data_IF_656617116302
#
_entry.id   IF_656617116302
#
_cell.length_a   1.000
_cell.length_b   1.000
_cell.length_c   1.000
_cell.angle_alpha   90.00
_cell.angle_beta   90.00
_cell.angle_gamma   90.00
#
_symmetry.space_group_name_H-M   'P 1'
#
loop_
_entity.id
_entity.type
_entity.pdbx_description
1 polymer ?
#
# COMPACT_ATOMS: atom_id res chain seq x y z
N UNK A 1 -13.56 -2.49 -2.94
CA UNK A 1 -12.27 -3.31 -3.66
C UNK A 1 -12.38 -2.87 -5.30
N UNK A 2 -11.32 -2.26 -5.70
CA UNK A 2 -11.50 -1.89 -6.91
C UNK A 2 -10.65 -3.05 -7.67
N UNK A 3 -11.04 -3.99 -8.70
CA UNK A 3 -10.49 -4.62 -9.56
C UNK A 3 -9.46 -4.18 -11.36
N UNK A 4 -8.34 -3.30 -10.99
CA UNK A 4 -7.97 -2.73 -11.95
C UNK A 4 -7.84 -3.57 -13.20
N UNK A 5 -8.01 -2.58 -14.47
CA UNK A 5 -7.95 -4.17 -15.69
C UNK A 5 -6.44 -4.64 -16.26
N UNK A 6 -5.59 -3.29 -15.66
CA UNK A 6 -3.90 -3.63 -15.40
C UNK A 6 -3.51 -2.84 -14.55
N UNK A 7 -2.33 -3.27 -14.64
CA UNK A 7 -1.64 -2.82 -13.23
C UNK A 7 -0.95 -1.52 -13.71
N UNK A 8 -0.95 -1.16 -14.66
CA UNK A 8 0.11 0.19 -15.41
C UNK A 8 -0.80 0.94 -15.00
N UNK A 9 -2.43 0.89 -15.24
CA UNK A 9 -3.19 1.98 -15.45
C UNK A 9 -4.35 1.72 -13.74
N UNK A 10 -4.02 1.05 -12.74
CA UNK A 10 -4.66 1.21 -11.39
C UNK A 10 -5.50 1.86 -11.09
N UNK A 11 -4.63 3.21 -11.21
CA UNK A 11 -5.57 4.39 -10.15
C UNK A 11 -6.03 5.30 -11.32
N UNK A 12 -5.89 4.90 -12.79
CA UNK A 12 -6.45 5.60 -13.65
C UNK A 12 -8.39 5.68 -13.56
N UNK A 13 -8.90 6.45 -13.63
CA UNK A 13 -9.73 6.68 -13.41
C UNK A 13 -10.93 7.11 -12.16
N UNK A 14 -9.89 6.67 -11.26
CA UNK A 14 -10.37 6.79 -9.69
C UNK A 14 -9.92 8.14 -9.22
N UNK A 15 -11.09 8.59 -8.72
CA UNK A 15 -10.99 9.99 -7.66
C UNK A 15 -10.33 10.07 -6.09
N UNK A 16 -9.31 9.84 -6.49
CA UNK A 16 -8.28 9.39 -4.91
C UNK A 16 -7.84 10.73 -4.24
N UNK A 17 -8.61 10.71 -3.29
CA UNK A 17 -8.49 12.42 -2.17
C UNK A 17 -7.98 11.62 -0.88
N UNK A 18 -8.03 13.13 -0.37
CA UNK A 18 -7.84 12.72 1.30
C UNK A 18 -8.33 12.09 2.20
N UNK A 19 -9.48 11.69 1.51
CA UNK A 19 -10.46 10.45 2.31
C UNK A 19 -10.29 9.09 1.96
N UNK A 20 -9.36 9.11 0.74
CA UNK A 20 -8.87 7.64 0.36
C UNK A 20 -8.10 6.93 1.14
N UNK A 21 -8.59 5.55 0.98
CA UNK A 21 -7.36 4.27 1.76
C UNK A 21 -7.51 3.42 0.86
N UNK A 22 -5.97 3.28 0.49
CA UNK A 22 -5.54 2.12 -0.87
C UNK A 22 -4.63 1.10 0.00
N UNK A 23 -4.79 -0.05 -0.33
CA UNK A 23 -4.40 -1.61 0.13
C UNK A 23 -3.70 -1.88 -1.17
N UNK A 24 -2.38 -2.24 -1.36
CA UNK A 24 -1.85 -2.64 -2.09
C UNK A 24 -1.97 -4.65 -1.89
N UNK A 25 -2.31 -5.06 -2.36
CA UNK A 25 -2.45 -6.78 -2.35
C UNK A 25 -2.25 -7.22 -3.33
N UNK A 26 -1.28 -8.08 -3.52
CA UNK A 26 -0.87 -8.46 -5.40
C UNK A 26 -0.26 -9.90 -5.10
N UNK A 27 -0.55 -10.68 -6.12
CA UNK A 27 0.34 -12.31 -5.99
C UNK A 27 1.14 -12.13 -7.16
N UNK A 28 2.52 -11.58 -6.71
CA UNK A 28 3.18 -11.55 -7.34
C UNK A 28 4.20 -10.30 -7.14
N UNK A 29 5.84 -10.41 -7.03
CA UNK A 29 6.64 -8.98 -7.18
C UNK A 29 6.59 -7.87 -7.59
N UNK A 30 6.39 -8.54 -9.07
CA UNK A 30 6.58 -7.13 -10.47
C UNK A 30 5.88 -6.46 -10.44
N UNK A 31 4.23 -6.10 -10.05
CA UNK A 31 3.59 -5.36 -9.59
C UNK A 31 3.61 -4.41 -8.71
N UNK A 32 3.87 -5.02 -7.92
CA UNK A 32 3.74 -3.69 -6.63
C UNK A 32 4.40 -2.26 -6.16
N UNK A 33 5.46 -2.21 -7.21
CA UNK A 33 6.42 -1.50 -7.23
C UNK A 33 5.48 -0.40 -8.83
N UNK A 34 4.95 -0.85 -9.65
CA UNK A 34 4.51 -0.17 -10.46
C UNK A 34 3.06 0.58 -9.72
N UNK A 35 2.32 -0.15 -9.07
CA UNK A 35 0.86 0.00 -8.40
C UNK A 35 1.60 1.08 -7.19
N UNK A 36 2.38 0.42 -6.45
CA UNK A 36 2.97 1.97 -5.64
C UNK A 36 3.47 3.30 -5.93
N UNK A 37 4.23 3.03 -6.93
CA UNK A 37 4.67 4.57 -8.02
C UNK A 37 3.18 5.41 -8.22
N UNK A 38 2.41 4.56 -8.64
CA UNK A 38 1.07 5.33 -8.95
C UNK A 38 0.45 5.79 -7.43
N UNK A 39 0.11 5.42 -6.50
CA UNK A 39 -0.47 5.58 -5.60
C UNK A 39 0.44 6.38 -4.45
N UNK A 40 1.41 6.53 -4.76
CA UNK A 40 2.58 7.62 -3.93
C UNK A 40 1.85 9.23 -5.07
N UNK A 41 1.40 9.34 -5.97
CA UNK A 41 1.04 10.45 -7.07
C UNK A 41 -0.02 10.68 -6.80
N UNK A 42 -0.99 10.26 -5.86
CA UNK A 42 -2.19 10.68 -5.01
C UNK A 42 -2.04 11.24 -3.86
N UNK A 43 -3.38 11.80 -3.21
CA UNK A 43 -3.59 12.29 -2.30
C UNK A 43 -4.47 11.37 -1.74
N UNK A 44 -4.26 10.40 -1.74
CA UNK A 44 -4.47 9.23 -0.35
C UNK A 44 -4.11 9.44 0.97
N UNK A 45 -4.96 9.37 1.76
CA UNK A 45 -4.76 9.86 3.30
C UNK A 45 -3.67 8.39 3.65
N UNK A 46 -4.46 7.45 3.47
CA UNK A 46 -3.38 6.18 3.73
C UNK A 46 -3.12 5.09 2.40
N UNK A 47 -1.76 4.44 2.34
CA UNK A 47 -1.23 3.68 1.80
C UNK A 47 -0.89 2.42 2.54
N UNK A 48 -1.32 1.26 2.29
CA UNK A 48 -1.16 -0.09 2.62
C UNK A 48 -0.38 -0.77 1.37
N UNK A 49 0.77 -1.65 1.71
CA UNK A 49 1.45 -2.50 1.00
C UNK A 49 1.90 -3.75 1.37
N UNK A 50 0.91 -4.78 1.21
CA UNK A 50 1.47 -6.77 1.58
C UNK A 50 2.88 -6.65 0.81
N UNK A 51 3.33 -7.41 2.05
CA UNK A 51 4.49 -7.57 1.14
C UNK A 51 5.93 -8.06 2.64
N UNK A 52 6.62 -8.38 2.84
CA UNK A 52 8.10 -8.51 3.80
C UNK A 52 9.10 -7.45 3.90
N UNK A 53 9.74 -7.21 4.42
CA UNK A 53 10.61 -5.82 4.99
C UNK A 53 11.51 -5.91 3.31
N UNK A 54 11.85 -7.24 3.25
CA UNK A 54 13.24 -7.06 2.23
C UNK A 54 12.11 -7.17 0.92
N UNK A 55 10.84 -7.33 0.47
CA UNK A 55 10.28 -6.90 -0.64
C UNK A 55 9.99 -5.44 -0.95
N UNK A 56 9.79 -4.71 0.43
CA UNK A 56 9.03 -3.09 0.47
C UNK A 56 10.66 -2.29 0.53
N UNK A 57 11.70 -3.40 0.77
CA UNK A 57 12.80 -2.24 0.67
C UNK A 57 13.62 -2.42 -0.91
N UNK A 58 13.26 -3.75 -1.70
CA UNK A 58 13.76 -3.80 -2.84
C UNK A 58 13.09 -3.14 -3.74
N UNK A 59 11.88 -2.60 -3.74
CA UNK A 59 10.60 -1.97 -3.62
C UNK A 59 10.88 -0.36 -4.12
N UNK A 60 11.57 0.10 -2.80
CA UNK A 60 11.86 1.31 -2.64
C UNK A 60 12.97 1.71 -3.28
N UNK A 61 13.68 1.04 -3.54
CA UNK A 61 14.97 0.79 -3.91
C UNK A 61 15.16 1.11 -5.40
N UNK A 62 14.01 0.55 -6.11
CA UNK A 62 13.68 0.49 -7.56
C UNK A 62 12.69 2.11 -8.02
N UNK A 63 12.02 2.47 -6.99
CA UNK A 63 11.25 3.45 -7.24
C UNK A 63 12.04 4.75 -6.49
N UNK A 64 13.10 4.48 -5.87
CA UNK A 64 13.85 5.59 -5.81
C UNK A 64 14.65 6.09 -7.03
N UNK A 65 15.15 5.08 -7.99
CA UNK A 65 15.61 5.00 -9.24
C UNK A 65 15.00 5.99 -9.94
N UNK A 66 13.34 5.89 -9.99
CA UNK A 66 12.47 6.93 -10.73
C UNK A 66 12.17 7.64 -10.04
N UNK A 67 13.15 8.43 -9.12
CA UNK A 67 12.53 9.66 -8.24
C UNK A 67 12.01 10.07 -7.09
N UNK A 68 11.74 8.78 -6.49
CA UNK A 68 11.08 8.60 -5.06
C UNK A 68 11.50 9.08 -4.18
N UNK A 69 11.63 10.07 -3.26
CA UNK A 69 12.30 10.15 -2.19
C UNK A 69 11.49 9.40 -0.49
N UNK A 70 12.64 9.76 0.21
CA UNK A 70 11.98 9.26 1.74
C UNK A 70 10.95 9.53 2.13
N UNK A 71 10.72 10.99 1.82
CA UNK A 71 9.28 11.79 2.30
C UNK A 71 8.12 10.84 1.46
N UNK A 72 8.04 10.71 0.62
CA UNK A 72 6.92 9.97 -0.25
C UNK A 72 7.05 8.18 0.36
N UNK A 73 8.02 8.13 0.78
CA UNK A 73 7.94 6.54 1.57
C UNK A 73 7.07 6.89 3.12
N UNK A 74 7.70 7.93 3.40
CA UNK A 74 7.34 7.82 4.57
C UNK A 74 5.29 7.75 5.25
N UNK A 75 4.48 8.06 4.11
CA UNK A 75 3.20 7.65 4.09
C UNK A 75 2.69 6.20 3.77
N UNK A 76 3.87 5.54 3.73
CA UNK A 76 2.96 4.13 3.25
C UNK A 76 3.77 3.11 4.18
N UNK A 77 2.87 2.16 4.47
CA UNK A 77 2.40 1.18 5.53
C UNK A 77 2.75 -0.19 5.06
N UNK A 78 4.45 -0.51 5.63
CA UNK A 78 4.43 -1.83 4.80
C UNK A 78 5.74 -2.32 5.78
N UNK A 79 5.48 -4.18 5.93
CA UNK A 79 4.57 -4.80 5.97
C UNK A 79 2.76 -3.97 6.69
N UNK A 80 1.87 -3.88 5.67
CA UNK A 80 0.39 -3.53 5.77
C UNK A 80 -0.16 -4.90 7.26
N UNK A 81 -0.63 -4.63 8.32
CA UNK A 81 -2.10 -4.47 9.27
C UNK A 81 -1.03 -5.02 10.19
N UNK A 82 -1.84 -4.96 11.74
CA UNK A 82 -1.32 -4.99 12.65
C UNK A 82 -0.80 -6.49 12.91
N UNK A 83 0.50 -5.56 13.51
CA UNK A 83 1.10 -7.51 14.56
C UNK A 83 0.22 -8.09 15.93
N UNK A 84 -0.74 -9.46 14.87
CA UNK A 84 -1.93 -10.15 15.67
C UNK A 84 -1.33 -11.44 15.42
N UNK A 85 -0.21 -11.97 15.07
CA UNK A 85 0.16 -13.12 14.74
C UNK A 85 -0.72 -14.11 13.67
N UNK A 86 -1.20 -13.01 12.81
CA UNK A 86 -2.43 -13.42 11.46
C UNK A 86 -1.29 -14.51 10.78
N UNK A 87 -2.21 -15.56 10.38
CA UNK A 87 -1.31 -16.46 9.62
C UNK A 87 -2.07 -17.16 8.25
N UNK A 88 -3.41 -17.03 8.36
CA UNK A 88 -4.34 -17.32 7.44
C UNK A 88 -4.97 -16.14 6.68
N UNK A 89 -5.16 -16.20 5.29
CA UNK A 89 -5.58 -14.76 4.80
C UNK A 89 -6.68 -14.24 5.28
N UNK A 90 -7.65 -14.80 6.07
CA UNK A 90 -8.85 -14.55 7.01
C UNK A 90 -8.50 -13.41 8.27
N UNK A 91 -7.33 -14.06 9.11
CA UNK A 91 -6.72 -13.29 9.90
C UNK A 91 -5.82 -11.78 9.49
N UNK A 92 -5.13 -12.21 8.26
CA UNK A 92 -4.43 -10.56 7.65
C UNK A 92 -5.65 -10.24 7.13
N UNK A 93 -6.56 -10.30 6.40
CA UNK A 93 -7.60 -9.38 6.48
C UNK A 93 -7.97 -8.79 7.44
N UNK A 94 -8.23 -8.93 9.04
CA UNK A 94 -8.75 -8.70 10.11
C UNK A 94 -7.77 -7.73 10.26
N UNK A 95 -6.16 -7.99 10.41
CA UNK A 95 -5.15 -7.08 10.75
C UNK A 95 -4.83 -6.15 9.78
N UNK A 96 -4.83 -6.17 8.79
CA UNK A 96 -5.27 -4.86 7.60
C UNK A 96 -6.57 -3.86 8.44
N UNK A 97 -7.68 -4.77 8.23
CA UNK A 97 -8.61 -3.70 8.58
C UNK A 97 -9.06 -3.06 9.98
N UNK A 98 -8.23 -3.82 10.87
CA UNK A 98 -7.83 -2.71 12.14
C UNK A 98 -6.68 -1.80 12.22
N UNK A 99 -5.81 -1.83 11.27
CA UNK A 99 -4.75 -0.92 11.25
C UNK A 99 -5.42 0.27 10.11
N UNK A 100 -6.24 0.00 9.29
CA UNK A 100 -7.34 0.64 8.41
C UNK A 100 -8.00 1.82 9.69
N UNK A 101 -8.54 1.13 10.27
CA UNK A 101 -9.70 1.60 11.79
C UNK A 101 -8.48 2.61 12.59
N UNK A 102 -7.20 1.95 12.90
CA UNK A 102 -6.13 2.92 13.97
C UNK A 102 -5.92 4.37 13.20
N UNK A 103 -5.63 3.96 11.76
CA UNK A 103 -5.40 5.51 10.85
C UNK A 103 -5.99 6.39 10.84
N UNK A 104 -7.40 5.88 10.82
CA UNK A 104 -8.37 6.59 10.48
C UNK A 104 -8.76 7.32 12.12
N UNK A 105 -9.18 6.59 13.30
CA UNK A 105 -9.01 7.02 14.56
C UNK A 105 -7.86 8.48 15.12
N UNK A 106 -6.71 8.56 14.31
CA UNK A 106 -5.55 9.19 14.43
C UNK A 106 -4.72 9.21 15.36
N UNK A 107 -4.54 7.38 16.20
CA UNK A 107 -3.95 6.64 16.93
C UNK A 107 -3.15 5.87 16.24
N UNK A 108 -1.96 6.09 15.78
CA UNK A 108 -0.84 5.95 15.77
C UNK A 108 0.31 6.43 14.89
#
# INVERSE_FOLDING_TARGET
>A
IVVPRSFDEAMKDLNIDEESYLVIVTRGHVHDKTVLGQALRTRARYIGMIGSRTKRDATYEALTKEGFTAGDFARVHAPVGLSIGAETPEEIAVSIVAELIQARAGKG
#
